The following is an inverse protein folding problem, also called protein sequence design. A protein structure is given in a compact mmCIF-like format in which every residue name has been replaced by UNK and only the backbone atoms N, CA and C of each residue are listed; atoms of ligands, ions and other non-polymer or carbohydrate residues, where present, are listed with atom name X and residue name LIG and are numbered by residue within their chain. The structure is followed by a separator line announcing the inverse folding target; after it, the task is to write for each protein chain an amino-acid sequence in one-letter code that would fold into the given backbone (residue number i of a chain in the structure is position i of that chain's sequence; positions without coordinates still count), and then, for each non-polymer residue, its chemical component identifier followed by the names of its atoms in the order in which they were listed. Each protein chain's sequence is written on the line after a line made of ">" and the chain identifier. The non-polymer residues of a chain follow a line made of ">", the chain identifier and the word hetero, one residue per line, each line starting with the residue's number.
data_IF_772023724362
#
_entry.id   IF_772023724362
#
_cell.length_a   1.000
_cell.length_b   1.000
_cell.length_c   1.000
_cell.angle_alpha   90.00
_cell.angle_beta   90.00
_cell.angle_gamma   90.00
#
_symmetry.space_group_name_H-M   'P 1'
#
loop_
_entity.id
_entity.type
_entity.pdbx_description
1 polymer ?
#
# COMPACT_ATOMS: atom_id res chain seq x y z
N UNK A 1 8.58 -15.20 -18.06
CA UNK A 1 7.16 -14.83 -17.88
C UNK A 1 6.42 -15.86 -17.98
N UNK A 2 5.73 -16.40 -17.33
CA UNK A 2 4.79 -17.51 -16.90
C UNK A 2 3.53 -17.55 -18.22
N UNK A 3 3.59 -18.81 -18.68
CA UNK A 3 2.73 -18.95 -20.00
C UNK A 3 1.23 -17.83 -19.53
N UNK A 4 0.81 -18.45 -18.00
CA UNK A 4 -0.99 -17.74 -17.90
C UNK A 4 -0.66 -16.73 -17.87
N UNK A 5 -0.01 -15.50 -17.22
CA UNK A 5 0.25 -14.24 -17.27
C UNK A 5 0.34 -14.09 -18.11
N UNK A 6 1.37 -14.12 -19.21
CA UNK A 6 0.90 -13.45 -21.04
C UNK A 6 -0.23 -13.69 -21.20
N UNK A 7 -1.08 -14.85 -21.30
CA UNK A 7 -2.05 -14.74 -21.84
C UNK A 7 -3.39 -14.03 -21.25
N UNK A 8 -2.93 -14.35 -19.94
CA UNK A 8 -4.17 -13.07 -18.85
C UNK A 8 -4.33 -11.35 -19.84
N UNK A 9 -2.24 -11.16 -20.01
CA UNK A 9 -1.94 -9.99 -20.62
C UNK A 9 -2.84 -9.27 -21.48
N UNK A 10 -2.72 -10.29 -22.70
CA UNK A 10 -3.44 -10.18 -24.21
C UNK A 10 -4.84 -10.53 -24.36
N UNK A 11 -5.45 -11.12 -22.95
CA UNK A 11 -6.82 -11.16 -23.02
C UNK A 11 -7.13 -9.97 -22.49
N UNK A 12 -6.53 -9.15 -22.03
CA UNK A 12 -7.12 -7.72 -20.88
C UNK A 12 -7.23 -6.93 -22.02
N UNK A 13 -6.48 -6.92 -23.66
CA UNK A 13 -6.30 -5.96 -24.46
C UNK A 13 -5.39 -5.37 -24.23
N UNK A 14 -4.08 -5.65 -23.19
CA UNK A 14 -2.95 -5.10 -23.40
C UNK A 14 -2.16 -5.79 -24.29
N UNK A 15 -0.95 -4.51 -25.07
CA UNK A 15 0.15 -5.12 -25.87
C UNK A 15 1.32 -6.11 -25.05
N UNK A 16 1.66 -7.24 -25.70
CA UNK A 16 2.94 -7.44 -25.21
C UNK A 16 3.79 -8.11 -26.03
N UNK A 17 5.19 -7.99 -25.51
CA UNK A 17 6.15 -8.35 -26.20
C UNK A 17 7.20 -8.87 -25.45
N UNK A 18 7.51 -10.07 -25.84
CA UNK A 18 8.57 -11.20 -25.14
C UNK A 18 9.63 -10.80 -25.55
N UNK A 19 11.07 -10.43 -24.55
CA UNK A 19 12.33 -10.14 -25.41
C UNK A 19 12.70 -11.16 -25.77
N UNK A 20 13.81 -11.41 -26.35
CA UNK A 20 14.10 -12.71 -27.07
C UNK A 20 14.88 -13.69 -25.91
N UNK A 21 15.16 -14.96 -25.99
CA UNK A 21 15.72 -15.96 -25.02
C UNK A 21 17.18 -15.71 -25.40
N UNK A 22 17.29 -15.90 -23.96
CA UNK A 22 19.09 -16.34 -23.81
C UNK A 22 19.64 -16.87 -25.03
N UNK A 23 21.00 -16.33 -25.80
CA UNK A 23 21.74 -17.50 -27.01
C UNK A 23 22.91 -17.93 -26.57
N UNK A 24 23.28 -17.16 -24.98
CA UNK A 24 24.41 -18.06 -24.60
C UNK A 24 24.33 -18.03 -23.05
N UNK A 25 24.80 -18.65 -22.31
CA UNK A 25 24.99 -18.98 -20.97
C UNK A 25 25.10 -17.25 -20.01
N UNK A 26 24.96 -16.82 -19.46
CA UNK A 26 25.04 -15.90 -18.27
C UNK A 26 26.83 -16.30 -17.87
N UNK A 27 27.77 -15.41 -18.32
CA UNK A 27 29.04 -15.46 -17.69
C UNK A 27 28.83 -15.03 -15.88
N UNK A 28 30.02 -15.35 -15.32
CA UNK A 28 29.98 -15.37 -13.97
C UNK A 28 29.95 -13.33 -14.04
N UNK A 29 28.58 -13.01 -12.59
CA UNK A 29 28.31 -12.21 -12.79
C UNK A 29 29.15 -11.18 -11.99
N UNK A 30 29.88 -9.97 -12.40
CA UNK A 30 30.79 -8.98 -11.39
C UNK A 30 30.58 -9.07 -10.35
N UNK A 31 31.48 -8.84 -9.51
CA UNK A 31 31.24 -8.67 -8.03
C UNK A 31 29.98 -7.75 -7.44
N UNK A 32 29.89 -6.77 -8.24
CA UNK A 32 29.23 -5.65 -8.11
C UNK A 32 27.83 -5.33 -9.07
N UNK A 33 26.76 -6.64 -9.43
CA UNK A 33 26.14 -7.29 -9.32
C UNK A 33 25.05 -7.33 -8.56
N UNK A 34 23.36 -7.21 -8.70
CA UNK A 34 22.60 -7.41 -7.36
C UNK A 34 22.90 -8.99 -7.06
N UNK A 35 22.36 -9.18 -5.80
CA UNK A 35 22.36 -10.62 -5.94
C UNK A 35 21.41 -11.72 -6.55
N UNK A 36 20.39 -11.13 -7.40
CA UNK A 36 19.58 -11.70 -7.89
C UNK A 36 19.84 -11.27 -9.49
N UNK A 37 20.68 -10.92 -10.37
CA UNK A 37 21.01 -10.86 -11.60
C UNK A 37 21.26 -11.86 -12.60
N UNK A 38 21.39 -13.05 -12.12
CA UNK A 38 20.80 -14.45 -12.19
C UNK A 38 19.79 -14.56 -13.14
N UNK A 39 18.60 -14.27 -12.29
CA UNK A 39 17.36 -14.36 -12.39
C UNK A 39 16.87 -13.45 -14.36
N UNK A 40 17.34 -12.45 -14.62
CA UNK A 40 17.54 -12.17 -15.92
C UNK A 40 17.94 -13.07 -17.17
N UNK A 41 18.88 -13.46 -16.70
CA UNK A 41 19.10 -14.77 -18.09
C UNK A 41 19.79 -14.12 -18.75
N UNK A 42 20.21 -12.99 -18.94
CA UNK A 42 21.34 -12.24 -19.89
C UNK A 42 22.23 -10.94 -18.94
N UNK A 43 22.74 -10.36 -19.56
CA UNK A 43 23.64 -9.76 -18.92
C UNK A 43 22.72 -8.25 -19.11
N UNK A 44 22.66 -7.46 -18.11
CA UNK A 44 21.71 -6.47 -18.03
C UNK A 44 21.83 -5.12 -18.88
N UNK A 45 22.84 -4.82 -19.56
CA UNK A 45 23.16 -4.27 -20.57
C UNK A 45 22.52 -4.76 -22.11
N UNK A 46 22.38 -5.92 -22.22
CA UNK A 46 21.54 -6.56 -23.11
C UNK A 46 20.24 -6.50 -22.78
N UNK A 47 19.84 -6.67 -21.48
CA UNK A 47 18.71 -6.62 -21.58
C UNK A 47 17.84 -5.20 -21.51
N UNK A 48 18.59 -4.16 -21.25
CA UNK A 48 18.45 -2.58 -21.69
C UNK A 48 18.19 -2.76 -23.01
N UNK A 49 19.22 -3.14 -24.12
CA UNK A 49 19.04 -3.36 -25.32
C UNK A 49 17.35 -3.89 -25.97
N UNK A 50 17.85 -4.83 -25.56
CA UNK A 50 16.41 -5.60 -26.24
C UNK A 50 15.11 -4.70 -25.56
N UNK A 51 15.15 -4.28 -24.16
CA UNK A 51 13.79 -3.45 -24.00
C UNK A 51 13.62 -2.15 -24.34
N UNK A 52 14.93 -1.23 -24.43
CA UNK A 52 14.46 -0.27 -25.57
C UNK A 52 14.19 -0.52 -27.08
N UNK A 53 14.93 -1.27 -27.33
CA UNK A 53 14.44 -1.48 -29.01
C UNK A 53 12.76 -2.37 -28.76
N UNK A 54 11.98 -2.86 -28.19
CA UNK A 54 11.02 -3.22 -27.69
C UNK A 54 9.60 -2.42 -27.07
N UNK A 55 10.39 -1.31 -26.72
CA UNK A 55 9.58 -0.12 -26.15
C UNK A 55 10.02 1.34 -27.32
N UNK A 56 10.24 0.75 -28.37
CA UNK A 56 10.60 1.91 -29.34
C UNK A 56 9.36 2.60 -29.83
N UNK A 57 9.32 4.20 -29.45
CA UNK A 57 8.03 4.94 -28.96
C UNK A 57 8.56 6.35 -30.14
N UNK A 58 7.41 7.38 -30.90
CA UNK A 58 7.84 8.01 -30.98
C UNK A 58 8.20 9.56 -30.08
N UNK A 59 7.82 9.09 -29.06
CA UNK A 59 7.58 9.86 -27.60
C UNK A 59 8.05 8.69 -26.21
N UNK A 60 8.22 9.76 -26.04
CA UNK A 60 8.58 8.83 -24.15
C UNK A 60 7.13 8.10 -23.80
N UNK A 61 7.26 7.31 -23.15
CA UNK A 61 6.26 6.99 -22.33
C UNK A 61 6.21 7.37 -20.90
N UNK A 62 4.92 7.84 -20.71
CA UNK A 62 4.67 8.49 -19.34
C UNK A 62 5.16 8.07 -18.05
N UNK A 63 5.35 6.18 -18.23
CA UNK A 63 5.80 5.85 -16.63
C UNK A 63 6.25 4.47 -17.52
N UNK A 64 7.38 3.72 -16.98
CA UNK A 64 8.03 2.61 -17.28
C UNK A 64 7.88 2.02 -15.42
N UNK A 65 7.45 0.57 -15.37
CA UNK A 65 6.72 0.16 -14.06
C UNK A 65 8.15 -1.00 -14.07
N UNK A 66 8.90 -1.13 -13.04
CA UNK A 66 9.77 -2.39 -12.77
C UNK A 66 9.36 -3.59 -11.89
N UNK A 67 9.22 -4.75 -11.94
CA UNK A 67 8.91 -5.49 -10.94
C UNK A 67 9.73 -6.74 -11.28
N UNK A 68 11.11 -6.57 -10.53
CA UNK A 68 12.18 -7.69 -11.37
C UNK A 68 13.17 -7.54 -10.02
N UNK A 69 13.92 -8.56 -9.44
CA UNK A 69 14.72 -8.62 -8.41
C UNK A 69 16.42 -8.73 -9.08
N UNK A 70 16.20 -8.90 -10.80
CA UNK A 70 17.83 -8.42 -11.08
C UNK A 70 17.89 -7.65 -11.33
N UNK A 71 17.06 -6.60 -11.50
CA UNK A 71 17.09 -5.23 -12.63
C UNK A 71 17.55 -4.14 -10.79
N UNK A 72 18.47 -2.91 -11.36
CA UNK A 72 18.87 -2.00 -10.50
C UNK A 72 19.43 -0.77 -10.68
N UNK A 73 19.66 0.19 -10.77
CA UNK A 73 19.49 1.71 -10.61
C UNK A 73 20.16 1.77 -12.10
N UNK A 74 21.33 0.90 -12.26
CA UNK A 74 21.89 1.08 -13.39
C UNK A 74 21.28 0.17 -14.83
N UNK A 75 20.44 -0.31 -14.51
CA UNK A 75 19.24 -0.90 -15.79
C UNK A 75 18.40 0.38 -16.12
N UNK A 76 17.70 0.91 -14.48
CA UNK A 76 16.64 2.13 -14.80
C UNK A 76 17.14 3.52 -15.15
N UNK A 77 18.71 3.75 -14.79
CA UNK A 77 19.26 4.98 -15.63
C UNK A 77 19.04 4.93 -16.99
N UNK A 78 19.48 3.94 -17.69
CA UNK A 78 19.49 3.61 -19.08
C UNK A 78 18.09 4.07 -19.64
N UNK A 79 16.92 3.45 -18.96
CA UNK A 79 16.03 3.52 -19.76
C UNK A 79 15.13 4.68 -19.13
N UNK A 80 15.71 5.60 -18.60
CA UNK A 80 15.81 7.33 -18.19
C UNK A 80 15.34 8.07 -19.81
N UNK A 81 16.15 7.31 -20.98
CA UNK A 81 15.92 7.58 -22.11
C UNK A 81 14.79 7.69 -22.99
N UNK A 82 13.85 6.12 -22.57
CA UNK A 82 12.51 6.11 -22.99
C UNK A 82 11.46 6.33 -22.28
N UNK A 83 11.31 6.41 -20.83
CA UNK A 83 10.38 6.82 -19.90
C UNK A 83 10.80 7.89 -19.13
N UNK A 84 9.52 8.87 -19.37
CA UNK A 84 9.40 10.03 -18.37
C UNK A 84 9.63 10.30 -16.60
N UNK A 85 8.91 8.83 -16.45
CA UNK A 85 8.73 8.51 -15.03
C UNK A 85 8.94 6.85 -14.72
N UNK A 86 9.48 6.46 -13.49
CA UNK A 86 9.68 5.12 -13.56
C UNK A 86 9.13 4.88 -12.15
N UNK A 87 8.36 3.83 -11.88
CA UNK A 87 7.67 3.29 -10.91
C UNK A 87 8.69 1.51 -10.60
N UNK A 88 9.08 1.49 -9.49
CA UNK A 88 9.60 0.25 -8.99
C UNK A 88 8.82 0.13 -7.82
N UNK A 89 8.68 -1.59 -7.92
CA UNK A 89 7.90 -2.75 -7.28
C UNK A 89 9.44 -3.20 -6.15
N UNK A 90 9.56 -3.17 -5.81
CA UNK A 90 10.72 -4.18 -4.99
C UNK A 90 9.70 -4.07 -3.44
N UNK A 91 10.38 -5.64 -2.95
CA UNK A 91 9.94 -5.87 -1.54
C UNK A 91 11.66 -6.32 -0.57
N UNK A 92 12.95 -6.66 -1.27
CA UNK A 92 14.01 -6.86 -0.57
C UNK A 92 14.99 -6.20 -0.10
N UNK A 93 14.90 -4.40 -0.72
CA UNK A 93 15.32 -3.54 -0.36
C UNK A 93 16.78 -3.74 -0.02
N UNK A 94 17.63 -4.87 -1.18
CA UNK A 94 19.03 -5.24 -1.24
C UNK A 94 19.95 -4.52 -1.86
N UNK A 95 18.99 -3.81 -2.88
CA UNK A 95 19.95 -2.98 -4.08
C UNK A 95 19.72 -1.45 -4.35
N UNK A 96 20.08 -0.52 -5.04
CA UNK A 96 19.61 0.49 -5.01
C UNK A 96 18.73 0.40 -6.56
N UNK A 97 17.78 1.94 -6.13
CA UNK A 97 17.29 1.80 -7.44
C UNK A 97 17.30 3.34 -7.98
N UNK A 98 17.33 3.68 -9.49
CA UNK A 98 16.51 4.91 -10.22
C UNK A 98 15.65 5.23 -10.40
N UNK A 99 14.65 5.55 -9.09
CA UNK A 99 13.10 6.00 -9.63
C UNK A 99 12.51 7.02 -8.97
N UNK A 100 11.52 7.30 -9.82
CA UNK A 100 10.65 8.48 -8.81
C UNK A 100 9.65 7.89 -7.86
N UNK A 101 8.51 6.95 -8.33
CA UNK A 101 7.66 5.90 -6.75
C UNK A 101 8.65 4.64 -7.20
N UNK A 102 8.87 4.29 -5.27
CA UNK A 102 8.94 2.90 -5.31
C UNK A 102 8.27 2.31 -4.36
N UNK A 103 7.82 1.07 -4.46
CA UNK A 103 6.19 0.47 -4.03
C UNK A 103 6.94 -0.53 -3.19
N UNK A 104 6.93 -0.94 -1.48
CA UNK A 104 6.64 -1.77 -1.37
C UNK A 104 5.93 -2.07 -0.51
N UNK A 105 4.71 -2.90 -0.83
CA UNK A 105 3.42 -3.26 -0.48
C UNK A 105 3.76 -3.88 1.07
N UNK A 106 5.07 -4.43 1.58
CA UNK A 106 4.99 -5.67 2.52
C UNK A 106 4.79 -4.92 4.13
N UNK A 107 4.59 -5.39 5.28
CA UNK A 107 4.67 -4.78 6.36
C UNK A 107 5.91 -4.81 6.68
N UNK A 108 6.46 -4.32 7.58
CA UNK A 108 8.30 -3.90 8.50
C UNK A 108 7.58 -3.00 9.51
N UNK A 109 8.40 -3.08 10.56
CA UNK A 109 8.23 -2.32 11.69
C UNK A 109 8.92 -1.11 11.70
N UNK A 110 10.54 -1.18 10.86
CA UNK A 110 11.38 0.23 10.08
C UNK A 110 11.08 0.69 8.61
N UNK A 111 9.70 0.39 8.58
CA UNK A 111 9.32 0.39 6.96
C UNK A 111 10.72 1.49 6.51
N UNK A 112 10.61 2.67 6.52
CA UNK A 112 10.92 3.90 6.25
C UNK A 112 12.45 4.04 6.06
N UNK A 113 13.16 3.08 6.97
CA UNK A 113 14.50 2.83 7.51
C UNK A 113 15.18 1.68 5.73
N UNK A 114 14.21 0.79 5.48
CA UNK A 114 14.79 -0.21 4.66
C UNK A 114 15.62 0.59 3.13
N UNK A 115 14.84 1.50 3.14
CA UNK A 115 15.28 2.46 1.62
C UNK A 115 16.07 3.20 1.87
N UNK A 116 16.87 3.68 2.76
CA UNK A 116 17.36 4.82 3.43
C UNK A 116 18.81 4.96 2.68
N UNK A 117 19.38 5.44 1.63
CA UNK A 117 20.38 5.87 0.32
C UNK A 117 20.70 4.74 0.04
N UNK A 118 18.95 4.03 -0.46
CA UNK A 118 18.95 2.89 -1.77
C UNK A 118 17.71 3.74 -2.96
N UNK A 119 17.37 4.56 -2.40
CA UNK A 119 16.57 5.78 -3.95
C UNK A 119 16.84 7.13 -3.10
N UNK A 120 16.95 7.75 -4.86
CA UNK A 120 17.11 8.92 -4.73
C UNK A 120 16.36 9.70 -3.67
N UNK A 121 16.87 10.93 -3.52
CA UNK A 121 16.12 11.76 -2.29
C UNK A 121 14.72 12.26 -2.97
N UNK A 122 14.93 12.55 -4.37
CA UNK A 122 13.63 12.87 -5.11
C UNK A 122 12.62 11.46 -4.96
N UNK A 123 13.07 10.21 -4.46
CA UNK A 123 11.89 9.43 -4.94
C UNK A 123 11.03 9.54 -3.70
N UNK A 124 9.83 8.77 -4.48
CA UNK A 124 8.68 8.50 -3.83
C UNK A 124 8.50 7.67 -3.21
N UNK A 125 8.53 7.16 -1.34
CA UNK A 125 8.29 5.77 -1.47
C UNK A 125 6.81 5.55 -0.94
N UNK A 126 6.33 4.26 -1.11
CA UNK A 126 4.85 3.78 -0.71
C UNK A 126 5.33 2.74 -0.14
N UNK A 127 5.17 2.89 0.87
CA UNK A 127 5.52 1.65 2.21
C UNK A 127 4.13 1.52 2.71
N UNK A 128 4.00 0.04 3.10
CA UNK A 128 3.35 -0.68 3.81
C UNK A 128 1.86 -1.22 3.45
N UNK A 129 1.53 -1.86 4.04
CA UNK A 129 -0.02 -2.76 3.38
C UNK A 129 -0.93 -1.93 3.24
N UNK A 130 -0.84 -0.77 3.09
CA UNK A 130 -1.73 0.49 3.22
C UNK A 130 -1.92 0.52 1.70
N UNK A 131 -0.35 0.49 0.77
CA UNK A 131 -0.33 0.58 -0.90
C UNK A 131 -0.61 -0.88 -1.21
N UNK A 132 -1.37 -2.12 -0.81
CA UNK A 132 -1.18 -3.20 -1.16
C UNK A 132 -2.04 -3.48 -2.38
N UNK A 133 -1.52 -3.87 -4.01
CA UNK A 133 -1.95 -4.23 -4.83
C UNK A 133 -2.99 -5.52 -4.95
N UNK A 134 -4.37 -5.49 -4.46
CA UNK A 134 -5.06 -6.16 -4.40
C UNK A 134 -6.15 -6.11 -5.58
N UNK A 135 -6.53 -7.10 -6.27
CA UNK A 135 -7.69 -7.40 -7.16
C UNK A 135 -9.03 -6.57 -6.88
N UNK A 136 -9.86 -6.10 -7.18
CA UNK A 136 -11.03 -5.06 -7.27
C UNK A 136 -11.97 -5.75 -6.37
N UNK A 137 -12.13 -6.89 -6.59
CA UNK A 137 -13.19 -8.23 -5.23
C UNK A 137 -12.50 -8.02 -4.37
N UNK A 138 -11.34 -7.75 -3.85
CA UNK A 138 -11.14 -7.34 -1.99
C UNK A 138 -11.92 -6.29 -1.80
N UNK A 139 -11.47 -5.45 -2.39
CA UNK A 139 -11.54 -3.77 -1.70
C UNK A 139 -13.43 -4.23 -1.73
N UNK A 140 -14.46 -4.55 -2.94
CA UNK A 140 -15.85 -4.62 -3.00
C UNK A 140 -16.28 -5.36 -1.71
N UNK A 141 -15.32 -6.52 -2.02
CA UNK A 141 -15.99 -7.52 -0.50
C UNK A 141 -15.53 -6.53 0.78
N UNK A 142 -14.55 -5.89 0.88
CA UNK A 142 -14.07 -5.37 2.64
C UNK A 142 -15.04 -4.29 3.08
N UNK A 143 -16.05 -4.07 2.61
CA UNK A 143 -17.15 -3.02 2.92
C UNK A 143 -18.53 -4.46 3.74
N UNK A 144 -18.52 -5.89 3.04
CA UNK A 144 -19.69 -6.86 3.24
C UNK A 144 -18.77 -7.09 4.68
N UNK A 145 -17.61 -7.28 4.88
CA UNK A 145 -17.12 -8.44 6.00
C UNK A 145 -17.02 -7.40 7.18
N UNK A 146 -17.25 -8.02 8.51
CA UNK A 146 -16.51 -7.80 9.72
C UNK A 146 -15.18 -8.60 10.00
N UNK A 147 -14.96 -7.72 11.13
CA UNK A 147 -14.27 -8.18 12.09
C UNK A 147 -14.56 -9.47 12.50
N UNK A 148 -13.78 -10.66 12.54
CA UNK A 148 -13.90 -12.15 13.04
C UNK A 148 -13.83 -12.48 14.52
N UNK A 149 -15.26 -13.00 14.57
CA UNK A 149 -15.87 -13.39 16.24
C UNK A 149 -16.43 -14.52 16.14
N UNK A 150 -16.59 -14.95 17.17
CA UNK A 150 -17.14 -16.57 17.45
C UNK A 150 -16.27 -17.83 17.42
N UNK A 151 -16.77 -18.76 17.01
CA UNK A 151 -16.23 -20.38 16.69
C UNK A 151 -16.10 -20.20 15.10
N UNK A 152 -14.60 -21.12 15.03
CA UNK A 152 -14.04 -21.42 13.60
C UNK A 152 -14.81 -22.36 13.06
N UNK A 153 -16.19 -22.24 11.90
CA UNK A 153 -17.11 -22.82 11.41
C UNK A 153 -16.12 -23.27 10.12
N UNK A 154 -15.57 -22.53 9.23
CA UNK A 154 -14.61 -22.35 8.14
C UNK A 154 -13.12 -22.09 8.26
N UNK A 155 -12.77 -23.35 7.72
CA UNK A 155 -11.26 -23.33 7.44
C UNK A 155 -10.39 -22.90 5.83
N UNK A 156 -10.03 -21.89 5.77
CA UNK A 156 -9.24 -21.66 4.36
C UNK A 156 -8.01 -22.58 4.87
N UNK A 157 -7.49 -23.12 3.64
CA UNK A 157 -6.26 -23.48 3.42
C UNK A 157 -5.74 -23.04 1.21
N UNK A 158 -4.80 -22.03 1.74
CA UNK A 158 -3.78 -21.71 0.44
C UNK A 158 -2.42 -21.16 0.91
N UNK A 159 -1.59 -21.88 -0.31
CA UNK A 159 -0.26 -21.70 0.37
C UNK A 159 0.62 -20.49 -0.70
N UNK A 160 -0.46 -20.32 -2.42
CA UNK A 160 -0.62 -19.75 -3.44
C UNK A 160 -0.31 -20.93 -4.57
N UNK A 161 -0.15 -20.18 -5.61
CA UNK A 161 -0.16 -20.49 -6.80
C UNK A 161 0.40 -21.97 -7.41
N UNK A 162 2.17 -22.43 -6.73
CA UNK A 162 2.94 -23.28 -7.05
C UNK A 162 3.01 -23.84 -6.21
N UNK A 163 3.40 -23.98 -4.65
CA UNK A 163 3.62 -24.52 -3.74
C UNK A 163 4.64 -25.76 -3.74
N UNK A 164 5.59 -25.33 -4.57
CA UNK A 164 6.55 -26.11 -4.56
C UNK A 164 7.08 -27.34 -3.62
N UNK A 165 7.21 -26.87 -2.52
CA UNK A 165 7.10 -27.94 -1.48
C UNK A 165 6.13 -29.01 -1.15
N UNK A 166 4.92 -28.56 -1.63
CA UNK A 166 3.53 -29.51 -1.27
C UNK A 166 3.16 -29.16 0.04
N UNK A 167 3.19 -28.29 0.99
CA UNK A 167 2.59 -27.78 2.11
C UNK A 167 1.45 -27.75 2.22
N UNK A 168 0.45 -27.87 1.43
CA UNK A 168 -0.48 -28.36 1.16
C UNK A 168 -1.28 -29.92 1.73
N UNK A 169 -0.58 -30.43 1.51
CA UNK A 169 -0.09 -31.63 1.84
C UNK A 169 -0.45 -31.81 3.37
N UNK A 170 0.87 -31.03 3.92
CA UNK A 170 0.94 -30.99 5.48
C UNK A 170 -0.09 -30.56 6.78
N UNK A 171 -0.73 -29.48 5.44
CA UNK A 171 -2.25 -28.71 6.22
C UNK A 171 -2.72 -29.76 6.43
N UNK A 172 -3.54 -30.22 5.14
CA UNK A 172 -4.56 -31.20 4.98
C UNK A 172 -4.47 -32.21 6.34
N UNK A 173 -3.31 -33.02 6.52
CA UNK A 173 -3.04 -33.92 7.59
C UNK A 173 -2.82 -33.36 8.77
N UNK A 174 -2.63 -32.13 8.58
CA UNK A 174 -2.61 -31.14 10.24
C UNK A 174 -4.14 -31.20 10.97
N UNK A 175 -4.83 -30.63 9.81
CA UNK A 175 -6.23 -30.30 9.95
C UNK A 175 -6.94 -31.55 10.30
N UNK A 176 -6.97 -32.40 9.61
CA UNK A 176 -7.20 -34.24 9.87
C UNK A 176 -7.00 -34.74 11.33
N UNK A 177 -5.91 -34.04 12.14
CA UNK A 177 -5.84 -34.48 13.15
C UNK A 177 -6.27 -33.88 14.88
N UNK A 178 -6.86 -32.44 13.89
CA UNK A 178 -7.58 -31.73 14.72
C UNK A 178 -9.42 -32.24 15.76
N UNK A 179 -9.52 -32.03 16.89
CA UNK A 179 -11.09 -32.18 17.41
C UNK A 179 -11.69 -32.14 16.04
N UNK A 180 -12.88 -33.69 16.05
CA UNK A 180 -14.32 -33.59 15.52
C UNK A 180 -15.06 -32.74 15.69
N UNK A 181 -15.06 -31.16 15.07
CA UNK A 181 -15.91 -31.00 14.90
C UNK A 181 -17.10 -30.65 13.57
N UNK A 182 -17.89 -29.75 13.29
CA UNK A 182 -18.51 -29.58 12.20
C UNK A 182 -17.58 -28.41 11.30
N UNK A 183 -16.54 -28.90 11.16
CA UNK A 183 -15.40 -27.59 10.53
C UNK A 183 -15.10 -28.03 9.02
N UNK A 184 -16.08 -26.85 8.20
CA UNK A 184 -15.83 -27.10 6.90
C UNK A 184 -14.25 -26.63 6.61
N UNK A 185 -13.91 -27.16 5.49
CA UNK A 185 -12.49 -26.97 5.62
C UNK A 185 -12.31 -26.95 3.48
N UNK A 186 -12.23 -25.57 3.19
CA UNK A 186 -11.78 -25.32 2.12
C UNK A 186 -10.71 -25.62 1.40
N UNK A 187 -10.00 -26.47 0.77
CA UNK A 187 -8.35 -26.21 -0.19
C UNK A 187 -8.40 -25.46 -1.55
N UNK A 188 -7.35 -24.64 -1.78
CA UNK A 188 -7.10 -23.82 -2.66
C UNK A 188 -5.91 -24.50 -3.21
N UNK A 189 -6.07 -25.04 -4.03
CA UNK A 189 -4.49 -25.14 -5.49
C UNK A 189 -4.88 -24.47 -6.83
N UNK A 190 -3.26 -24.32 -7.40
CA UNK A 190 -3.33 -24.21 -8.49
C UNK A 190 -3.24 -25.51 -9.46
N UNK A 191 -3.60 -24.71 -11.29
CA UNK A 191 -4.26 -26.05 -11.86
C UNK A 191 -2.89 -27.26 -12.49
N UNK A 192 -1.94 -26.51 -12.09
CA UNK A 192 -0.44 -27.34 -12.96
C UNK A 192 0.19 -27.48 -11.05
N UNK A 193 -0.55 -27.66 -9.85
CA UNK A 193 -0.04 -28.20 -8.99
C UNK A 193 0.65 -29.94 -8.77
N UNK A 194 2.37 -30.08 -8.58
CA UNK A 194 2.41 -31.34 -8.65
C UNK A 194 1.81 -32.31 -8.37
N UNK A 195 0.94 -32.28 -7.04
CA UNK A 195 0.94 -33.09 -5.95
C UNK A 195 -1.05 -33.14 -6.31
N UNK A 196 -1.80 -32.25 -7.01
CA UNK A 196 -2.74 -32.13 -7.50
C UNK A 196 -3.61 -33.12 -7.17
N UNK A 197 -3.65 -34.30 -7.77
CA UNK A 197 -4.73 -35.68 -8.18
C UNK A 197 -4.52 -36.29 -6.36
N UNK A 198 -3.27 -36.07 -5.74
CA UNK A 198 -3.29 -36.69 -4.22
C UNK A 198 -4.46 -35.80 -3.58
N UNK A 199 -3.66 -34.49 -3.95
CA UNK A 199 -4.80 -33.53 -2.22
C UNK A 199 -6.01 -33.45 -3.03
N UNK A 200 -6.79 -33.48 -4.05
CA UNK A 200 -8.03 -34.19 -4.52
C UNK A 200 -8.63 -35.24 -3.83
N UNK A 201 -7.72 -36.29 -4.19
CA UNK A 201 -8.33 -37.78 -3.06
C UNK A 201 -8.43 -37.03 -1.93
N UNK A 202 -7.24 -36.84 -1.37
CA UNK A 202 -7.28 -36.63 0.33
C UNK A 202 -8.46 -35.61 0.78
N UNK A 203 -8.67 -34.58 0.07
CA UNK A 203 -9.74 -34.17 0.42
C UNK A 203 -10.96 -34.92 0.56
N UNK A 204 -10.87 -35.56 -0.12
CA UNK A 204 -12.62 -36.50 -0.86
C UNK A 204 -12.54 -37.16 0.59
N UNK A 205 -11.57 -38.15 0.57
CA UNK A 205 -11.89 -38.37 1.81
C UNK A 205 -11.88 -38.42 3.09
N UNK A 206 -11.35 -36.99 3.69
CA UNK A 206 -11.35 -36.35 4.83
C UNK A 206 -12.79 -35.30 4.75
N UNK A 207 -13.74 -35.51 3.61
CA UNK A 207 -14.58 -34.65 3.43
C UNK A 207 -14.66 -32.86 3.41
N UNK A 208 -13.65 -32.67 2.85
CA UNK A 208 -12.91 -31.58 2.68
C UNK A 208 -13.20 -30.87 0.88
N UNK A 209 -13.28 -29.66 0.78
CA UNK A 209 -13.59 -29.46 -0.03
C UNK A 209 -12.25 -28.60 -1.16
N UNK A 210 -12.33 -29.28 -2.12
CA UNK A 210 -10.86 -28.80 -2.99
C UNK A 210 -11.14 -28.20 -4.17
N UNK A 211 -10.34 -27.08 -4.77
CA UNK A 211 -10.90 -26.02 -5.34
C UNK A 211 -9.55 -25.60 -6.28
N UNK A 212 -9.87 -26.11 -7.46
CA UNK A 212 -8.41 -26.11 -8.58
C UNK A 212 -8.93 -24.90 -9.39
N UNK A 213 -7.91 -24.39 -9.34
CA UNK A 213 -7.68 -22.71 -10.08
C UNK A 213 -9.04 -21.67 -9.87
N UNK A 214 -9.51 -21.67 -8.99
CA UNK A 214 -10.60 -20.78 -8.58
C UNK A 214 -10.18 -19.42 -8.76
N UNK A 215 -11.59 -18.77 -9.05
CA UNK A 215 -11.82 -17.44 -9.10
C UNK A 215 -12.41 -16.90 -8.20
N UNK A 216 -12.83 -17.85 -7.28
CA UNK A 216 -13.47 -17.15 -6.42
C UNK A 216 -13.18 -16.90 -5.28
N UNK A 217 -11.48 -16.44 -4.81
CA UNK A 217 -11.01 -16.70 -4.04
C UNK A 217 -11.07 -15.51 -2.78
N UNK A 218 -11.49 -14.56 -3.12
CA UNK A 218 -11.84 -13.66 -2.61
C UNK A 218 -13.60 -13.33 -1.54
N UNK A 219 -14.45 -14.76 -2.46
CA UNK A 219 -15.47 -15.26 -1.57
C UNK A 219 -15.12 -16.07 -0.54
N UNK A 220 -14.50 -17.02 -0.69
CA UNK A 220 -13.65 -17.89 -0.05
C UNK A 220 -13.36 -17.39 1.37
N UNK A 221 -11.89 -16.48 0.91
CA UNK A 221 -11.78 -15.73 2.43
C UNK A 221 -13.01 -14.78 3.47
N UNK A 222 -13.31 -14.27 2.21
CA UNK A 222 -14.73 -13.81 3.20
C UNK A 222 -15.43 -14.34 4.01
N UNK A 223 -15.93 -15.79 3.52
CA UNK A 223 -16.71 -16.73 3.97
C UNK A 223 -15.67 -17.68 5.12
N UNK A 224 -14.55 -17.55 4.93
CA UNK A 224 -13.67 -17.95 6.28
C UNK A 224 -13.77 -17.61 7.53
N UNK A 225 -13.50 -18.47 8.74
CA UNK A 225 -13.22 -17.54 10.23
C UNK A 225 -11.14 -18.01 10.40
N UNK A 226 -10.89 -18.75 9.86
CA UNK A 226 -9.71 -18.77 10.04
C UNK A 226 -8.92 -19.38 8.48
N UNK A 227 -7.85 -18.82 8.25
CA UNK A 227 -7.11 -19.59 7.13
C UNK A 227 -5.52 -20.19 7.69
N UNK A 228 -4.69 -20.90 6.94
CA UNK A 228 -3.77 -21.70 6.92
C UNK A 228 -2.90 -21.42 5.38
N UNK A 229 -1.53 -20.59 5.33
CA UNK A 229 -0.95 -19.93 4.41
C UNK A 229 0.21 -19.59 4.46
N UNK A 230 1.20 -19.27 3.22
CA UNK A 230 2.44 -18.96 3.23
C UNK A 230 2.30 -17.13 3.49
N UNK A 231 3.35 -16.08 3.72
CA UNK A 231 3.67 -15.15 4.26
C UNK A 231 4.01 -14.31 2.77
N UNK A 232 3.47 -14.98 1.67
CA UNK A 232 3.69 -14.83 0.40
C UNK A 232 2.40 -12.84 0.16
N UNK A 233 2.27 -12.28 -1.08
CA UNK A 233 1.18 -11.58 -1.21
C UNK A 233 0.36 -11.62 -0.81
N UNK A 234 -0.45 -13.19 -1.05
CA UNK A 234 -1.71 -13.38 -0.62
C UNK A 234 -2.16 -13.15 1.18
N UNK A 235 -0.86 -12.74 1.64
CA UNK A 235 -1.13 -11.76 3.43
C UNK A 235 -1.83 -10.39 3.32
N UNK A 236 -1.96 -9.99 2.18
CA UNK A 236 -2.75 -8.80 2.53
C UNK A 236 -3.92 -8.99 1.76
N UNK A 237 -4.13 -9.80 0.54
CA UNK A 237 -5.71 -10.61 0.28
C UNK A 237 -6.27 -10.60 1.81
N UNK A 238 -5.84 -11.65 2.65
CA UNK A 238 -6.51 -12.04 3.85
C UNK A 238 -6.57 -11.23 4.76
N UNK A 239 -5.10 -9.92 5.05
CA UNK A 239 -5.74 -9.38 6.15
C UNK A 239 -6.60 -8.02 5.15
N UNK A 240 -7.00 -7.75 4.31
CA UNK A 240 -7.71 -6.90 3.69
C UNK A 240 -9.38 -7.33 4.27
N UNK A 241 -9.70 -8.54 3.80
CA UNK A 241 -10.80 -9.14 4.60
C UNK A 241 -11.02 -9.46 5.74
N UNK A 242 -9.72 -9.38 6.97
CA UNK A 242 -10.08 -9.30 7.93
C UNK A 242 -10.04 -10.85 8.77
N UNK A 243 -9.31 -11.84 7.88
CA UNK A 243 -9.20 -13.25 8.19
C UNK A 243 -7.38 -13.50 8.77
N UNK A 244 -7.88 -14.24 10.01
CA UNK A 244 -7.14 -14.21 10.91
C UNK A 244 -6.56 -15.64 9.88
N UNK A 245 -4.60 -15.38 10.72
CA UNK A 245 -4.36 -16.80 9.50
C UNK A 245 -2.98 -17.07 10.59
N UNK A 246 -2.94 -18.28 10.40
CA UNK A 246 -1.51 -19.15 10.57
C UNK A 246 -0.76 -19.16 9.43
N UNK A 247 0.39 -18.45 9.49
CA UNK A 247 1.03 -18.05 8.46
C UNK A 247 2.34 -18.76 8.55
N UNK A 248 2.84 -19.21 7.22
CA UNK A 248 4.16 -20.27 7.04
C UNK A 248 5.20 -19.77 6.25
N UNK A 249 6.51 -19.24 6.87
CA UNK A 249 7.69 -19.27 5.87
C UNK A 249 8.24 -20.19 5.22
N UNK A 250 7.63 -19.87 4.06
CA UNK A 250 8.39 -20.89 2.77
C UNK A 250 9.54 -20.95 2.04
N UNK A 251 9.75 -19.22 2.38
CA UNK A 251 10.93 -18.78 1.54
C UNK A 251 11.21 -17.50 1.92
N UNK A 252 12.63 -17.07 1.95
CA UNK A 252 13.50 -16.38 2.91
C UNK A 252 13.84 -15.07 2.74
N UNK A 253 12.79 -14.34 1.56
CA UNK A 253 12.39 -13.21 1.63
C UNK A 253 10.95 -12.87 2.37
N UNK A 254 10.46 -14.06 2.96
CA UNK A 254 9.27 -13.88 4.02
C UNK A 254 9.45 -13.92 5.50
N UNK A 255 10.68 -13.77 5.52
CA UNK A 255 10.84 -14.37 7.47
C UNK A 255 10.57 -12.58 7.90
N UNK A 256 11.29 -11.67 7.50
CA UNK A 256 11.37 -10.72 8.66
C UNK A 256 9.72 -9.72 8.29
N UNK A 257 8.76 -10.05 6.77
CA UNK A 257 7.80 -9.88 7.11
C UNK A 257 6.50 -10.38 8.11
N UNK A 258 7.04 -12.09 8.14
CA UNK A 258 6.47 -12.41 9.36
C UNK A 258 6.58 -12.33 10.85
N UNK A 259 7.77 -12.18 10.86
CA UNK A 259 8.16 -11.55 12.22
C UNK A 259 7.53 -10.46 12.72
N UNK A 260 7.60 -9.49 11.90
CA UNK A 260 7.14 -8.28 12.38
C UNK A 260 5.27 -8.21 12.31
N UNK A 261 5.05 -8.64 10.83
CA UNK A 261 3.27 -8.95 10.97
C UNK A 261 2.98 -9.50 12.49
N UNK A 262 3.79 -10.79 12.97
CA UNK A 262 3.53 -11.14 14.02
C UNK A 262 3.15 -10.59 15.02
N UNK A 263 4.38 -9.74 15.41
CA UNK A 263 4.24 -8.74 16.57
C UNK A 263 3.04 -7.77 16.20
N UNK A 264 3.02 -7.13 14.88
CA UNK A 264 1.50 -5.54 14.89
C UNK A 264 0.48 -6.67 15.21
N UNK A 265 -0.01 -7.93 15.00
CA UNK A 265 -1.00 -8.95 15.30
C UNK A 265 -1.51 -8.77 13.95
N UNK A 266 -0.75 -8.70 13.06
CA UNK A 266 -1.45 -9.36 11.58
C UNK A 266 -1.93 -10.58 11.04
N UNK A 267 -0.90 -11.09 11.57
CA UNK A 267 -0.82 -12.72 11.29
C UNK A 267 -0.32 -13.49 12.54
N UNK A 268 -0.13 -15.03 12.49
CA UNK A 268 0.39 -15.38 13.66
C UNK A 268 1.46 -16.15 13.07
N UNK A 269 2.55 -16.16 13.21
CA UNK A 269 3.43 -16.61 12.47
C UNK A 269 4.81 -17.62 13.06
N UNK A 270 4.24 -18.77 14.29
CA UNK A 270 5.17 -19.55 14.97
C UNK A 270 6.51 -20.04 14.27
N UNK A 271 7.58 -19.60 14.61
CA UNK A 271 8.47 -20.32 14.11
C UNK A 271 8.73 -22.24 14.12
N UNK A 272 7.81 -22.87 12.92
CA UNK A 272 7.86 -24.15 13.23
C UNK A 272 8.21 -24.59 12.06
N UNK A 273 8.35 -25.82 11.86
CA UNK A 273 8.89 -26.67 9.76
C UNK A 273 7.65 -26.88 9.48
N UNK A 274 7.70 -26.32 8.07
CA UNK A 274 6.36 -26.24 7.60
C UNK A 274 5.99 -27.87 7.23
N UNK A 275 6.79 -28.93 7.02
CA UNK A 275 5.73 -30.01 7.08
C UNK A 275 5.95 -30.77 8.50
N UNK A 276 5.65 -30.12 9.60
CA UNK A 276 6.10 -30.67 11.22
C UNK A 276 4.44 -30.74 11.07
N UNK A 277 3.57 -31.95 10.89
CA UNK A 277 1.93 -31.83 10.81
C UNK A 277 1.77 -31.96 12.24
N UNK A 278 2.59 -32.49 13.10
CA UNK A 278 2.19 -32.35 14.63
C UNK A 278 1.94 -30.75 15.05
N UNK A 279 2.79 -30.05 15.21
CA UNK A 279 3.35 -28.48 15.72
C UNK A 279 2.48 -27.95 14.59
N UNK A 280 2.08 -27.85 12.92
CA UNK A 280 1.02 -27.49 12.29
C UNK A 280 -0.60 -27.31 13.33
N UNK A 281 -0.47 -28.78 13.07
CA UNK A 281 -2.39 -29.23 13.91
C UNK A 281 -2.48 -28.42 15.78
N UNK A 282 -1.06 -28.21 16.48
CA UNK A 282 -1.33 -27.60 17.67
C UNK A 282 -1.39 -26.35 17.62
N UNK A 283 -0.64 -25.35 16.54
CA UNK A 283 -0.95 -24.01 16.35
C UNK A 283 -2.53 -23.85 15.95
N UNK A 284 -2.95 -24.52 14.61
CA UNK A 284 -4.14 -24.41 14.35
C UNK A 284 -5.14 -24.15 15.67
N UNK A 285 -5.01 -25.45 16.48
CA UNK A 285 -6.28 -25.38 17.88
C UNK A 285 -5.36 -24.47 18.64
N UNK A 286 -4.33 -24.13 18.76
CA UNK A 286 -4.65 -22.64 19.49
C UNK A 286 -5.37 -21.62 19.16
N UNK A 287 -4.80 -21.24 17.69
CA UNK A 287 -5.74 -20.27 16.98
C UNK A 287 -7.36 -20.84 17.10
N UNK A 288 -7.54 -22.22 16.85
CA UNK A 288 -9.24 -22.04 17.15
C UNK A 288 -10.03 -21.72 18.21
N UNK A 289 -8.93 -22.20 19.29
CA UNK A 289 -9.57 -21.94 20.90
C UNK A 289 -8.98 -20.63 21.09
N UNK A 290 -8.71 -19.49 21.10
CA UNK A 290 -8.29 -18.57 20.92
C UNK A 290 -9.13 -16.95 20.42
N UNK A 291 -10.46 -16.79 20.51
CA UNK A 291 -11.33 -16.25 19.74
C UNK A 291 -10.87 -14.75 19.75
N UNK A 292 -10.19 -14.48 21.30
CA UNK A 292 -9.76 -13.13 21.57
C UNK A 292 -8.52 -12.96 20.96
N UNK A 293 -7.49 -13.85 20.36
CA UNK A 293 -6.43 -13.55 18.96
C UNK A 293 -6.69 -13.56 18.21
N UNK A 294 -8.00 -14.08 17.59
CA UNK A 294 -8.57 -14.21 15.94
C UNK A 294 -9.59 -12.74 15.97
N UNK A 295 -9.83 -12.02 17.03
CA UNK A 295 -10.88 -10.89 17.21
C UNK A 295 -9.75 -9.82 16.83
N UNK A 296 -8.49 -9.87 17.60
CA UNK A 296 -7.02 -8.77 17.60
C UNK A 296 -6.75 -8.98 15.95
N UNK A 297 -6.32 -10.49 15.70
CA UNK A 297 -5.99 -10.49 14.26
C UNK A 297 -6.78 -9.81 13.41
N UNK A 298 -7.98 -9.75 13.12
CA UNK A 298 -9.06 -9.49 12.68
C UNK A 298 -8.99 -7.60 12.30
N UNK A 299 -8.94 -7.58 13.62
CA UNK A 299 -9.22 -5.24 13.40
C UNK A 299 -7.86 -5.31 13.53
N UNK A 300 -6.33 -5.91 13.76
CA UNK A 300 -5.23 -5.32 12.92
C UNK A 300 -4.95 -5.17 12.05
N UNK A 301 -5.15 -6.42 11.04
CA UNK A 301 -5.34 -6.74 9.79
C UNK A 301 -6.10 -5.56 8.60
N UNK A 302 -7.13 -5.83 9.10
CA UNK A 302 -8.46 -4.78 8.68
C UNK A 302 -8.21 -2.96 8.88
N UNK A 303 -7.68 -2.56 9.89
CA UNK A 303 -6.79 -1.71 10.04
C UNK A 303 -5.78 -0.98 9.32
N UNK A 304 -5.02 -2.27 8.72
CA UNK A 304 -3.66 -1.57 8.56
C UNK A 304 -3.74 -2.23 6.62
N UNK A 305 -4.90 -2.98 6.55
CA UNK A 305 -5.32 -2.80 4.48
C UNK A 305 -6.50 -3.24 4.67
N UNK A 306 -7.22 -2.05 3.86
CA UNK A 306 -8.18 -1.32 3.69
C UNK A 306 -8.53 -1.25 2.02
N UNK A 307 -7.73 -1.99 1.32
CA UNK A 307 -9.01 -2.60 0.17
C UNK A 307 -8.38 -1.44 -1.02
N UNK A 308 -8.00 0.18 -0.74
CA UNK A 308 -7.67 1.12 -1.55
C UNK A 308 -6.00 1.17 -1.85
N UNK A 309 -5.13 0.18 -2.05
CA UNK A 309 -3.94 0.33 -2.38
C UNK A 309 -3.70 0.66 -3.85
N UNK A 310 -4.16 0.02 -4.65
CA UNK A 310 -4.08 0.36 -6.24
C UNK A 310 -4.20 1.94 -6.19
N UNK A 311 -5.51 2.40 -5.62
CA UNK A 311 -6.40 3.53 -5.52
C UNK A 311 -5.41 4.75 -5.39
N UNK A 312 -4.20 4.85 -4.37
CA UNK A 312 -3.12 5.32 -3.98
C UNK A 312 -2.25 5.15 -4.52
N UNK A 313 -1.88 4.11 -5.34
CA UNK A 313 -0.58 4.15 -5.98
C UNK A 313 -0.95 5.10 -7.59
N UNK A 314 -2.12 4.80 -8.00
CA UNK A 314 -2.41 5.32 -8.93
C UNK A 314 -2.28 6.69 -8.62
N UNK A 315 -2.75 7.23 -8.02
CA UNK A 315 -2.95 8.31 -8.02
C UNK A 315 -1.50 9.11 -7.78
N UNK A 316 -0.04 8.54 -6.90
CA UNK A 316 0.87 8.80 -7.06
C UNK A 316 1.28 8.72 -8.29
N UNK A 317 0.96 7.76 -8.68
CA UNK A 317 1.41 7.70 -10.28
C UNK A 317 0.83 9.17 -11.52
N UNK A 318 -0.11 9.81 -10.84
CA UNK A 318 -1.73 10.49 -11.91
C UNK A 318 -1.24 11.80 -11.22
N UNK A 319 -0.45 12.13 -9.97
CA UNK A 319 -0.60 13.55 -9.46
C UNK A 319 0.10 14.85 -10.50
N UNK A 320 -0.79 15.70 -10.86
CA UNK A 320 -0.12 17.14 -11.45
C UNK A 320 1.16 17.34 -10.57
N UNK A 321 1.96 17.93 -11.30
CA UNK A 321 3.04 18.92 -11.01
C UNK A 321 2.34 19.85 -10.16
N UNK A 322 2.72 19.98 -8.74
CA UNK A 322 2.72 21.19 -8.24
C UNK A 322 4.11 21.42 -7.28
N UNK A 323 4.69 22.91 -7.59
CA UNK A 323 5.48 23.59 -6.82
C UNK A 323 4.73 24.55 -5.83
N UNK A 324 5.89 24.66 -4.28
CA UNK A 324 5.45 25.28 -3.36
C UNK A 324 6.31 26.22 -3.07
N UNK A 325 5.91 27.67 -2.81
CA UNK A 325 6.91 28.56 -2.21
C UNK A 325 6.32 29.30 -0.98
N UNK A 326 7.63 29.55 0.30
CA UNK A 326 6.73 30.57 1.12
C UNK A 326 5.78 31.75 0.82
N UNK A 327 5.13 31.94 1.01
CA UNK A 327 3.90 33.47 0.95
C UNK A 327 4.98 34.20 1.38
N UNK A 328 4.68 35.43 0.82
CA UNK A 328 5.50 36.79 1.11
C UNK A 328 4.52 37.65 1.13
N UNK A 329 4.73 38.97 1.64
CA UNK A 329 4.10 40.51 1.71
C UNK A 329 3.52 40.34 1.06
N UNK A 330 3.53 40.50 -0.21
CA UNK A 330 2.38 40.82 -2.26
C UNK A 330 1.20 40.12 -1.83
N UNK A 331 1.35 38.17 -1.18
CA UNK A 331 0.34 37.14 -1.45
C UNK A 331 -1.34 38.00 -0.58
N UNK A 332 -0.42 38.91 0.58
CA UNK A 332 -1.59 39.44 1.85
C UNK A 332 -2.97 39.63 0.91
N UNK A 333 -3.16 40.21 -0.38
CA UNK A 333 -4.36 40.79 -0.93
C UNK A 333 -5.25 39.25 -1.59
N UNK A 334 -4.56 38.65 -2.11
CA UNK A 334 -4.96 37.09 -2.51
C UNK A 334 -6.01 36.83 -1.64
N UNK A 335 -4.42 36.22 -0.45
CA UNK A 335 -5.09 35.38 0.63
C UNK A 335 -6.10 36.04 1.07
N UNK A 336 -6.63 37.41 1.42
CA UNK A 336 -7.75 38.20 1.77
C UNK A 336 -8.75 37.44 0.99
N UNK A 337 -8.68 37.80 -0.28
CA UNK A 337 -9.65 37.45 -0.88
C UNK A 337 -10.62 36.25 -0.86
N UNK A 338 -9.13 35.16 -1.27
CA UNK A 338 -9.66 33.78 -1.12
C UNK A 338 -10.44 33.04 -0.17
N UNK A 339 -9.43 33.43 1.16
CA UNK A 339 -10.18 33.25 2.87
C UNK A 339 -11.59 33.76 2.70
N UNK A 340 -11.58 34.94 2.77
CA UNK A 340 -13.12 35.33 2.31
C UNK A 340 -14.24 35.21 1.51
N UNK A 341 -13.83 33.84 0.58
CA UNK A 341 -14.64 33.44 -0.84
C UNK A 341 -15.53 32.62 0.15
N UNK A 342 -16.64 32.34 -0.59
CA UNK A 342 -17.99 31.83 0.28
C UNK A 342 -17.55 29.92 0.73
N UNK A 343 -17.14 29.65 -0.33
CA UNK A 343 -16.99 27.92 -0.88
C UNK A 343 -15.93 27.81 0.23
N UNK A 344 -14.73 28.46 0.42
CA UNK A 344 -13.85 28.51 1.92
C UNK A 344 -13.89 28.62 3.25
N UNK A 345 -14.91 29.70 3.48
CA UNK A 345 -15.60 29.56 4.40
C UNK A 345 -16.18 28.66 5.10
N UNK A 346 -17.08 28.63 3.75
CA UNK A 346 -18.09 27.35 4.15
C UNK A 346 -17.75 26.22 5.28
N UNK A 347 -16.35 25.91 4.59
CA UNK A 347 -15.82 24.37 5.10
C UNK A 347 -14.66 24.77 5.64
N UNK A 348 -14.59 26.03 6.53
CA UNK A 348 -13.04 26.86 7.01
C UNK A 348 -13.65 26.55 8.50
N UNK A 349 -12.50 26.54 10.00
CA UNK A 349 -13.23 26.72 11.33
C UNK A 349 -13.96 28.50 11.37
N UNK A 350 -13.45 29.40 10.44
CA UNK A 350 -14.11 30.80 10.58
C UNK A 350 -14.67 31.20 9.36
N UNK A 351 -15.93 30.78 9.97
CA UNK A 351 -17.39 31.17 8.41
C UNK A 351 -17.37 32.57 8.57
N UNK A 352 -17.28 33.26 9.48
CA UNK A 352 -17.76 34.67 9.46
C UNK A 352 -16.82 35.46 8.38
N UNK A 353 -17.11 36.47 7.81
CA UNK A 353 -16.33 37.62 7.06
C UNK A 353 -15.23 38.04 7.96
N UNK A 354 -14.13 37.76 7.55
CA UNK A 354 -12.90 38.56 8.07
C UNK A 354 -12.48 39.73 7.06
N UNK A 355 -12.87 40.77 8.50
CA UNK A 355 -12.42 42.23 8.29
C UNK A 355 -10.92 42.43 7.62
N UNK A 356 -10.50 43.73 6.86
CA UNK A 356 -8.93 43.72 6.57
C UNK A 356 -8.17 43.93 7.51
N UNK A 357 -8.77 44.68 8.48
CA UNK A 357 -7.80 44.63 9.48
C UNK A 357 -7.44 43.28 10.37
N UNK A 358 -8.29 42.76 10.49
CA UNK A 358 -8.19 41.50 11.40
C UNK A 358 -7.32 40.37 10.27
N UNK A 359 -7.63 40.22 9.06
CA UNK A 359 -6.76 39.97 7.94
C UNK A 359 -5.34 40.13 8.15
N UNK A 360 -5.00 41.86 8.17
CA UNK A 360 -3.96 41.87 7.99
C UNK A 360 -2.56 41.64 9.45
N UNK A 361 -3.93 42.05 10.45
CA UNK A 361 -3.20 41.68 12.09
C UNK A 361 -2.50 40.25 11.75
N UNK A 362 -3.31 39.03 11.32
CA UNK A 362 -3.28 37.87 11.32
C UNK A 362 -1.74 37.25 10.59
N UNK A 363 -2.25 37.92 9.46
CA UNK A 363 -1.16 37.80 8.07
C UNK A 363 0.30 38.23 8.63
N UNK A 364 0.75 39.71 9.44
CA UNK A 364 1.76 39.84 9.73
C UNK A 364 2.24 38.95 10.77
N UNK A 365 1.50 38.12 11.82
CA UNK A 365 1.35 37.30 12.71
C UNK A 365 2.16 36.02 12.43
N UNK A 366 1.37 35.37 11.24
CA UNK A 366 1.81 34.34 10.28
C UNK A 366 3.19 34.41 9.63
N UNK A 367 3.34 35.53 8.98
CA UNK A 367 4.90 35.62 8.36
C UNK A 367 6.11 35.90 9.25
N UNK A 368 6.09 36.28 10.42
CA UNK A 368 6.69 36.62 11.89
C UNK A 368 6.85 35.05 12.35
N UNK A 369 6.45 34.48 12.60
CA UNK A 369 6.24 33.53 13.31
C UNK A 369 7.16 32.06 13.15
N UNK A 370 8.10 31.80 13.75
CA UNK A 370 9.18 31.02 13.29
C UNK A 370 8.18 29.37 13.44
N UNK A 371 7.17 29.38 14.26
CA UNK A 371 6.52 28.46 14.30
C UNK A 371 5.47 27.81 13.44
N UNK A 372 5.32 28.79 12.35
CA UNK A 372 4.63 28.87 11.20
C UNK A 372 4.81 28.57 9.97
N UNK A 373 4.59 28.40 9.00
CA UNK A 373 4.53 27.85 7.59
C UNK A 373 3.87 27.73 6.54
N UNK A 374 4.06 29.31 5.92
CA UNK A 374 2.47 29.65 4.89
C UNK A 374 2.84 29.35 3.04
N UNK A 375 2.58 28.40 2.73
CA UNK A 375 2.95 28.35 1.77
C UNK A 375 1.52 27.99 0.58
N UNK A 376 2.42 28.91 -0.97
CA UNK A 376 1.47 29.06 -2.00
C UNK A 376 1.83 28.02 -2.99
N UNK A 377 0.79 26.99 -3.27
CA UNK A 377 1.24 26.14 -4.50
C UNK A 377 0.93 26.48 -6.07
N UNK A 378 1.35 26.07 -6.64
CA UNK A 378 1.81 26.52 -8.58
C UNK A 378 2.08 25.52 -8.95
N UNK A 379 0.65 25.37 -10.27
CA UNK A 379 0.87 24.65 -11.56
C UNK A 379 0.88 25.47 -12.52
N UNK A 380 2.41 25.64 -12.93
CA UNK A 380 3.34 26.70 -13.88
C UNK A 380 2.89 27.58 -13.43
N UNK A 381 2.35 28.83 -14.11
CA UNK A 381 2.45 30.32 -13.52
C UNK A 381 1.12 30.50 -13.05
N UNK A 382 0.24 29.08 -12.41
CA UNK A 382 -1.02 29.54 -12.00
C UNK A 382 -0.89 28.85 -10.31
N UNK A 383 -1.24 30.01 -9.46
CA UNK A 383 -2.04 29.52 -8.17
C UNK A 383 -2.84 28.28 -8.04
N UNK A 384 -3.01 27.42 -7.36
CA UNK A 384 -3.60 26.28 -7.17
C UNK A 384 -4.46 26.06 -5.71
N UNK A 385 -3.70 26.76 -4.45
CA UNK A 385 -4.41 26.68 -3.30
C UNK A 385 -2.98 27.39 -2.42
N UNK A 386 -3.44 27.20 -0.93
CA UNK A 386 -2.58 27.61 -0.16
C UNK A 386 -2.76 26.19 1.64
N UNK A 387 -0.99 26.21 1.53
CA UNK A 387 -1.19 24.86 2.52
C UNK A 387 -0.59 25.84 3.88
N UNK A 388 -1.00 25.73 5.08
CA UNK A 388 -0.26 26.16 6.42
C UNK A 388 0.33 25.04 7.03
N UNK A 389 1.16 24.96 7.68
CA UNK A 389 1.73 24.05 9.07
C UNK A 389 1.54 24.91 10.08
N UNK A 390 1.04 24.30 11.23
CA UNK A 390 1.26 25.24 12.24
C UNK A 390 2.13 24.33 13.28
N UNK A 391 3.57 24.53 13.72
CA UNK A 391 4.73 23.61 14.40
C UNK A 391 4.66 23.42 15.24
N UNK A 392 5.11 22.47 16.24
CA UNK A 392 4.73 22.15 17.47
C UNK A 392 5.83 20.79 17.88
N UNK A 393 7.27 21.57 18.01
CA UNK A 393 8.40 20.11 18.48
C UNK A 393 8.23 19.72 17.18
N UNK A 394 8.38 18.42 17.56
CA UNK A 394 7.87 16.99 16.18
C UNK A 394 6.25 16.98 15.52
N UNK A 395 5.44 17.90 15.64
CA UNK A 395 4.29 17.64 15.31
C UNK A 395 4.04 18.72 14.59
N UNK A 396 3.57 18.65 13.23
CA UNK A 396 2.90 19.69 12.43
C UNK A 396 1.21 19.85 11.98
N UNK A 397 0.28 20.89 12.75
CA UNK A 397 -0.65 20.88 12.24
C UNK A 397 -1.03 21.19 10.52
N UNK A 398 -1.36 20.67 9.58
CA UNK A 398 -1.62 20.99 8.29
C UNK A 398 -3.04 21.59 7.87
N UNK A 399 -3.51 22.81 7.40
CA UNK A 399 -4.64 23.38 6.96
C UNK A 399 -3.85 23.86 5.61
N UNK A 400 -5.14 23.15 4.52
CA UNK A 400 -5.10 23.26 2.83
C UNK A 400 -6.47 23.97 2.61
N UNK A 401 -6.70 24.50 1.71
CA UNK A 401 -7.49 24.73 0.74
C UNK A 401 -7.28 25.02 -0.91
N UNK A 402 -7.94 25.18 -1.58
CA UNK A 402 -7.80 25.49 -3.16
C UNK A 402 -8.07 26.86 -3.30
N UNK A 403 -7.37 27.37 -3.89
CA UNK A 403 -7.91 28.83 -4.58
C UNK A 403 -9.17 28.49 -5.24
N UNK A 404 -10.18 29.19 -5.25
CA UNK A 404 -11.58 29.56 -5.66
C UNK A 404 -11.42 28.87 -7.09
N UNK A 405 -12.26 28.00 -8.14
CA UNK A 405 -12.41 27.46 -8.93
C UNK A 405 -11.63 26.65 -9.59
N UNK A 406 -10.34 26.29 -8.90
CA UNK A 406 -9.46 24.99 -8.79
C UNK A 406 -9.62 23.85 -8.17
N UNK A 407 -11.30 23.54 -8.21
CA UNK A 407 -11.75 22.15 -7.78
C UNK A 407 -11.78 21.33 -8.56
N UNK A 408 -11.57 19.65 -7.96
CA UNK A 408 -12.30 18.59 -9.07
C UNK A 408 -11.03 17.76 -9.87
N UNK A 409 -9.87 18.51 -9.85
CA UNK A 409 -8.79 17.63 -10.68
C UNK A 409 -7.51 17.11 -10.26
N UNK A 410 -7.58 16.53 -8.87
CA UNK A 410 -6.38 16.01 -7.94
C UNK A 410 -5.97 16.98 -7.60
N UNK A 411 -5.58 18.44 -7.62
CA UNK A 411 -4.95 19.50 -7.22
C UNK A 411 -4.67 19.68 -5.91
N UNK A 412 -5.52 19.19 -4.90
CA UNK A 412 -5.37 19.06 -3.63
C UNK A 412 -4.55 18.10 -3.03
N UNK A 413 -4.61 16.98 -3.90
CA UNK A 413 -3.79 16.32 -2.88
C UNK A 413 -2.34 16.38 -3.67
N UNK A 414 -2.22 16.88 -4.76
CA UNK A 414 -0.59 17.09 -5.40
C UNK A 414 -0.21 17.98 -4.79
N UNK A 415 -1.22 19.20 -3.78
CA UNK A 415 -0.48 20.07 -3.41
C UNK A 415 -0.10 19.94 -1.61
N UNK A 416 -0.87 18.96 -1.43
CA UNK A 416 -0.76 18.72 -0.07
C UNK A 416 0.65 17.90 -0.25
N UNK A 417 0.70 16.68 -1.27
CA UNK A 417 2.33 15.85 -1.67
C UNK A 417 3.44 17.23 -1.61
N UNK A 418 2.99 18.35 -2.31
CA UNK A 418 4.35 19.01 -2.86
C UNK A 418 4.57 19.98 -1.24
N UNK A 419 3.87 20.01 -0.74
CA UNK A 419 4.06 20.73 0.37
C UNK A 419 4.14 19.67 1.56
N UNK A 420 4.20 18.62 2.04
CA UNK A 420 4.79 17.51 2.69
C UNK A 420 6.00 17.35 2.19
N UNK A 421 6.72 17.14 0.99
CA UNK A 421 7.75 17.19 0.51
C UNK A 421 9.04 18.35 1.16
N UNK A 422 8.17 19.24 1.06
CA UNK A 422 8.75 20.65 1.32
C UNK A 422 9.06 20.76 2.66
N UNK A 423 8.39 20.64 3.37
CA UNK A 423 8.18 20.27 4.89
C UNK A 423 8.99 19.46 5.44
N UNK A 424 9.69 18.21 4.62
CA UNK A 424 10.25 16.89 5.22
C UNK A 424 11.59 17.74 5.22
N UNK A 425 12.04 18.63 3.68
CA UNK A 425 13.01 18.71 3.37
C UNK A 425 13.65 20.14 4.48
N UNK A 426 12.70 20.76 4.53
CA UNK A 426 12.78 22.29 5.46
C UNK A 426 12.96 22.08 7.29
N UNK A 427 11.93 21.20 7.59
CA UNK A 427 11.81 21.50 8.82
C UNK A 427 11.78 19.38 9.21
N UNK A 428 12.79 18.57 8.57
CA UNK A 428 13.14 17.55 9.45
C UNK A 428 13.02 16.94 10.75
N UNK A 429 13.00 17.67 11.86
CA UNK A 429 12.31 17.57 13.08
C UNK A 429 11.13 17.30 13.05
N UNK A 430 9.83 17.23 12.26
CA UNK A 430 9.14 16.73 12.41
C UNK A 430 9.10 15.61 11.92
N UNK A 431 8.35 14.34 12.84
CA UNK A 431 8.03 13.27 12.96
C UNK A 431 6.38 12.78 12.43
N UNK A 432 5.75 13.90 12.99
CA UNK A 432 4.19 13.30 12.68
C UNK A 432 3.33 14.54 11.76
N UNK A 433 2.62 14.69 11.30
CA UNK A 433 1.51 15.53 10.36
C UNK A 433 0.08 15.05 11.44
N UNK A 434 -0.66 16.47 11.75
CA UNK A 434 -2.05 16.54 12.38
C UNK A 434 -2.78 17.32 11.39
N UNK A 435 -4.25 16.93 11.02
CA UNK A 435 -5.32 18.00 10.28
C UNK A 435 -6.73 17.73 11.11
N UNK A 436 -7.02 19.05 11.74
CA UNK A 436 -8.73 18.97 12.13
C UNK A 436 -9.41 19.70 11.06
N UNK A 437 -10.14 18.54 10.69
CA UNK A 437 -11.26 18.51 9.45
C UNK A 437 -12.65 19.16 10.33
N UNK A 438 -13.51 19.60 9.77
CA UNK A 438 -15.04 20.17 10.44
C UNK A 438 -15.93 18.54 9.47
N UNK A 439 -16.27 18.06 10.61
CA UNK A 439 -17.53 16.51 10.37
C UNK A 439 -18.39 16.83 9.08
N UNK A 440 -18.66 18.23 8.64
CA UNK A 440 -19.07 18.13 7.25
C UNK A 440 -18.46 18.67 6.26
N UNK A 441 -17.01 18.74 5.96
CA UNK A 441 -16.09 18.91 5.00
C UNK A 441 -16.01 17.53 4.62
N UNK A 442 -16.51 16.80 3.86
CA UNK A 442 -16.25 15.43 2.88
C UNK A 442 -15.12 15.50 2.15
N UNK A 443 -15.30 16.61 1.14
CA UNK A 443 -13.86 16.88 0.40
C UNK A 443 -12.02 16.54 1.16
N UNK A 444 -12.33 17.36 2.20
CA UNK A 444 -11.33 17.26 3.14
C UNK A 444 -10.90 16.18 3.71
N UNK A 445 -11.89 15.22 4.33
CA UNK A 445 -12.04 13.96 4.65
C UNK A 445 -11.17 12.69 4.01
N UNK A 446 -11.87 12.98 2.83
CA UNK A 446 -11.51 11.86 1.42
C UNK A 446 -10.40 12.35 1.22
N UNK A 447 -9.23 13.49 1.14
CA UNK A 447 -8.11 13.77 1.18
C UNK A 447 -7.33 13.43 1.90
N UNK A 448 -7.25 13.56 3.50
CA UNK A 448 -6.31 13.12 4.20
C UNK A 448 -6.22 11.78 4.51
N UNK A 449 -7.63 10.89 4.10
CA UNK A 449 -8.00 9.43 4.11
C UNK A 449 -7.01 8.90 3.14
N UNK A 450 -6.93 9.79 1.92
CA UNK A 450 -6.35 8.83 0.83
C UNK A 450 -4.73 8.99 0.65
N UNK A 451 -4.58 10.30 1.42
CA UNK A 451 -3.30 10.71 1.94
C UNK A 451 -2.45 9.62 2.69
N UNK A 452 -2.94 8.69 3.50
CA UNK A 452 -2.59 7.40 4.44
C UNK A 452 -2.93 8.92 5.61
N UNK A 453 -4.00 9.67 6.05
CA UNK A 453 -3.96 9.78 7.86
C UNK A 453 -4.94 9.22 8.05
N UNK A 454 -4.97 8.68 9.37
CA UNK A 454 -5.81 7.95 10.23
C UNK A 454 -6.30 8.95 11.04
N UNK A 455 -7.73 8.79 11.15
CA UNK A 455 -8.89 9.11 12.19
C UNK A 455 -8.23 8.90 13.37
N UNK A 456 -7.85 9.78 14.56
CA UNK A 456 -7.29 9.59 15.76
C UNK A 456 -8.23 10.35 16.44
N UNK A 457 -8.38 11.23 16.47
CA UNK A 457 -10.21 12.01 17.67
C UNK A 457 -11.09 12.29 16.99
N UNK A 458 -12.19 12.32 17.75
CA UNK A 458 -13.87 12.72 16.89
C UNK A 458 -14.16 13.59 17.81
N UNK A 459 -14.55 15.00 17.83
CA UNK A 459 -15.23 16.24 18.75
C UNK A 459 -16.68 15.85 18.99
N UNK A 460 -17.32 15.72 19.93
CA UNK A 460 -18.77 15.78 19.94
C UNK A 460 -19.07 17.70 20.28
N UNK A 461 -20.31 18.74 20.15
CA UNK A 461 -20.34 19.64 20.80
C UNK A 461 -21.92 19.72 20.93
N UNK A 462 -22.25 20.37 22.02
CA UNK A 462 -23.86 20.27 22.17
C UNK A 462 -23.79 21.73 22.79
N UNK A 463 -24.54 22.51 22.25
CA UNK A 463 -25.25 23.96 22.31
C UNK A 463 -26.65 23.44 23.87
N UNK A 464 -25.66 24.15 24.89
CA UNK A 464 -27.65 24.47 25.75
C UNK A 464 -27.91 26.36 24.82
N UNK A 465 -29.71 25.69 25.53
CA UNK A 465 -30.08 27.14 25.38
C UNK A 465 -29.84 28.28 26.54
N UNK A 466 -29.66 29.59 26.74
CA UNK A 466 -29.73 30.22 27.67
C UNK A 466 -31.48 30.12 28.17
N UNK A 467 -31.50 29.84 29.48
CA UNK A 467 -32.94 30.36 29.78
C UNK A 467 -32.91 31.70 29.77
N UNK A 468 -33.95 32.88 28.93
CA UNK A 468 -34.35 34.17 29.28
C UNK A 468 -34.37 33.95 30.79
N UNK A 469 -33.59 35.07 31.03
CA UNK A 469 -33.94 35.25 32.68
C UNK A 469 -35.02 36.07 32.75
#
# INVERSE_FOLDING_TARGET
>A
MPIVLAEEVKRRGHELVMLPPPTSPLRESSSDAPAHAAWLQVDALQDVQDSLEALQADAPWDWLVVDHYGIDNRWESRMRACASRILVIDDLADRQHDCDVLLDQNFYEQADGRYAARVPERCRKLLGPSYALLRPEFADLRSAVSVREGEVRRLLVFFGGVDENNVTVCAVEAIARLPRGALEVDVVIGAGHPARREIEKRCLQLGMNCHVQTQEMARLMARADLAIGAGGTATWERCSLGLPTLALCLAENQRQLLVDGSRAGLLHAPSIWPHDVESLARQLLVLIESPGLRQLMSRCAMKHVDGQGVARVVRNMALPQITVRLATAADSQNLFNWRNHEAIRAVSRTSEPISPETHASWFSKVLSSPDRCLLIGHSGPSEVGVVRFDLQATVAEVSIYLVPGQEGRGLGAALLVAAEDWLSATHPEVESLVAEVRGDNGPSHRLFSSANYKLDITRYQKWRRSRPR
#
